data_IF_700689590553
#
_entry.id   IF_700689590553
#
_cell.length_a   1.000
_cell.length_b   1.000
_cell.length_c   1.000
_cell.angle_alpha   90.00
_cell.angle_beta   90.00
_cell.angle_gamma   90.00
#
_symmetry.space_group_name_H-M   'P 1'
#
loop_
_entity.id
_entity.type
_entity.pdbx_description
1 polymer ?
#
# COMPACT_ATOMS: atom_id res chain seq x y z
N UNK A 1 4.85 -1.43 34.15
CA UNK A 1 5.64 -1.10 33.43
C UNK A 1 4.45 -0.71 31.69
N UNK A 2 4.44 0.38 31.21
CA UNK A 2 3.38 0.03 29.95
C UNK A 2 5.28 -0.18 29.01
N UNK A 3 4.39 -0.96 28.23
CA UNK A 3 5.19 -1.46 26.67
C UNK A 3 5.62 -0.55 26.07
N UNK A 4 7.05 -0.77 25.65
CA UNK A 4 7.98 0.19 25.20
C UNK A 4 7.22 0.39 23.85
N UNK A 5 7.02 1.73 23.26
CA UNK A 5 6.39 1.94 21.87
C UNK A 5 7.20 0.63 20.78
N UNK A 6 8.36 0.50 20.97
CA UNK A 6 8.81 -0.75 20.16
C UNK A 6 8.54 -2.01 20.36
N UNK A 7 8.23 -2.70 21.21
CA UNK A 7 7.03 -3.90 21.54
C UNK A 7 5.75 -4.04 21.00
N UNK A 8 5.72 -2.70 21.51
CA UNK A 8 3.67 -2.60 20.77
C UNK A 8 4.16 -2.63 19.52
N UNK A 9 4.88 -2.13 18.72
CA UNK A 9 5.03 -1.40 17.09
C UNK A 9 5.45 -3.34 16.42
N UNK A 10 6.09 -3.68 17.21
CA UNK A 10 6.94 -5.38 16.72
C UNK A 10 5.46 -6.31 16.66
N UNK A 11 5.01 -6.24 18.18
CA UNK A 11 3.37 -7.51 17.94
C UNK A 11 2.70 -6.63 17.32
N UNK A 12 2.59 -5.34 16.95
CA UNK A 12 1.08 -5.16 15.74
C UNK A 12 1.77 -5.75 14.47
N UNK A 13 3.11 -5.59 14.06
CA UNK A 13 3.82 -6.27 12.88
C UNK A 13 3.72 -7.58 12.57
N UNK A 14 4.04 -8.18 14.07
CA UNK A 14 3.74 -9.49 13.70
C UNK A 14 2.22 -9.56 13.41
N UNK A 15 1.33 -9.69 13.84
CA UNK A 15 0.27 -9.51 13.57
C UNK A 15 -0.27 -9.50 12.00
N UNK A 16 0.37 -8.24 11.83
CA UNK A 16 -0.45 -7.42 10.36
C UNK A 16 0.83 -7.43 9.29
N UNK A 17 1.43 -8.18 9.29
CA UNK A 17 2.96 -7.91 8.17
C UNK A 17 2.34 -8.82 7.02
N UNK A 18 1.34 -9.47 7.02
CA UNK A 18 0.78 -10.43 5.89
C UNK A 18 0.08 -9.42 5.22
N UNK A 19 -0.77 -8.16 5.54
CA UNK A 19 -1.35 -7.15 4.73
C UNK A 19 -0.28 -6.06 3.79
N UNK A 20 1.06 -5.42 4.82
CA UNK A 20 1.88 -4.78 4.62
C UNK A 20 2.77 -5.91 3.05
N UNK A 21 2.68 -6.81 2.78
CA UNK A 21 3.63 -7.80 1.61
C UNK A 21 2.19 -7.75 0.81
N UNK A 22 0.92 -8.16 1.44
CA UNK A 22 -0.04 -8.22 0.16
C UNK A 22 0.09 -6.35 -0.63
N UNK A 23 -0.22 -5.80 -0.03
CA UNK A 23 0.41 -4.64 -0.56
C UNK A 23 1.46 -3.76 -1.36
N UNK A 24 2.41 -4.63 -0.82
CA UNK A 24 3.91 -4.61 -1.41
C UNK A 24 3.76 -5.52 -2.74
N UNK A 25 3.49 -6.42 -2.99
CA UNK A 25 2.82 -7.45 -4.33
C UNK A 25 2.34 -6.60 -5.17
N UNK A 26 0.76 -6.61 -4.50
CA UNK A 26 -0.05 -5.47 -5.60
C UNK A 26 0.40 -4.75 -6.22
N UNK A 27 0.97 -3.98 -5.57
CA UNK A 27 2.43 -2.43 -5.94
C UNK A 27 3.23 -2.94 -7.21
N UNK A 28 3.67 -3.58 -6.81
CA UNK A 28 4.69 -4.80 -7.54
C UNK A 28 4.01 -5.33 -8.97
N UNK A 29 3.15 -6.10 -8.64
CA UNK A 29 1.94 -6.66 -9.78
C UNK A 29 2.11 -5.40 -10.73
N UNK A 30 0.86 -4.74 -10.19
CA UNK A 30 0.95 -3.04 -11.00
C UNK A 30 1.99 -2.64 -11.79
N UNK A 31 3.15 -2.42 -10.99
CA UNK A 31 4.23 -2.20 -11.60
C UNK A 31 4.77 -2.57 -12.93
N UNK A 32 4.87 -4.53 -12.79
CA UNK A 32 5.11 -5.30 -13.56
C UNK A 32 4.25 -5.31 -15.05
N UNK A 33 3.02 -5.53 -14.76
CA UNK A 33 1.74 -5.27 -15.61
C UNK A 33 1.64 -4.03 -16.31
N UNK A 34 1.98 -2.63 -16.05
CA UNK A 34 1.78 -1.19 -16.47
C UNK A 34 1.72 -1.61 -17.81
N UNK A 35 2.21 -2.27 -19.26
CA UNK A 35 2.16 -2.38 -20.42
C UNK A 35 1.09 -3.04 -20.78
N UNK A 36 0.24 -4.20 -19.90
CA UNK A 36 -1.00 -5.05 -20.14
C UNK A 36 -1.96 -4.40 -19.77
N UNK A 37 -2.96 -3.78 -20.40
CA UNK A 37 -4.39 -3.16 -19.76
C UNK A 37 -5.19 -4.14 -19.48
N UNK A 38 -4.96 -5.24 -19.88
CA UNK A 38 -6.10 -6.87 -19.33
C UNK A 38 -5.40 -7.29 -17.60
N UNK A 39 -4.39 -7.32 -17.72
CA UNK A 39 -3.19 -7.68 -16.33
C UNK A 39 -3.67 -6.72 -15.54
N UNK A 40 -3.38 -5.17 -15.86
CA UNK A 40 -3.32 -4.22 -14.59
C UNK A 40 -4.65 -3.74 -14.52
N UNK A 41 -5.80 -3.61 -15.03
CA UNK A 41 -6.89 -3.30 -14.51
C UNK A 41 -7.34 -4.45 -13.45
N UNK A 42 -6.95 -5.71 -13.54
CA UNK A 42 -7.00 -6.65 -12.71
C UNK A 42 -6.41 -6.33 -11.07
N UNK A 43 -5.15 -5.91 -11.56
CA UNK A 43 -4.22 -6.04 -10.36
C UNK A 43 -4.89 -4.31 -10.11
N UNK A 44 -4.97 -3.56 -10.60
CA UNK A 44 -5.55 -2.28 -9.92
C UNK A 44 -7.43 -2.33 -9.42
N UNK A 45 -8.10 -3.67 -10.01
CA UNK A 45 -9.21 -3.78 -8.75
C UNK A 45 -8.34 -4.78 -7.61
N UNK A 46 -7.75 -5.28 -7.64
CA UNK A 46 -7.46 -6.08 -6.42
C UNK A 46 -6.38 -5.16 -5.16
N UNK A 47 -5.77 -4.80 -6.06
CA UNK A 47 -5.18 -3.29 -5.22
C UNK A 47 -5.97 -3.07 -4.05
N UNK A 48 -6.74 -2.04 -4.93
CA UNK A 48 -8.06 -1.06 -3.80
C UNK A 48 -8.91 -2.09 -3.25
N UNK A 49 -9.10 -3.27 -3.55
CA UNK A 49 -9.69 -4.30 -2.29
C UNK A 49 -8.61 -4.72 -1.07
N UNK A 50 -7.46 -4.89 -1.40
CA UNK A 50 -6.53 -4.83 -0.51
C UNK A 50 -6.01 -3.78 0.48
N UNK A 51 -6.02 -2.70 -0.17
CA UNK A 51 -5.93 -1.52 0.22
C UNK A 51 -7.08 -1.44 1.28
N UNK A 52 -8.41 -1.46 0.90
CA UNK A 52 -9.90 -0.81 1.86
C UNK A 52 -9.86 -1.75 3.15
N UNK A 53 -8.93 -2.85 3.09
CA UNK A 53 -9.12 -3.98 3.87
C UNK A 53 -7.72 -3.48 4.91
N UNK A 54 -6.87 -2.90 4.19
CA UNK A 54 -5.57 -2.38 5.09
C UNK A 54 -6.31 -0.89 5.95
N UNK A 55 -7.08 -0.73 5.48
CA UNK A 55 -7.69 0.41 6.48
C UNK A 55 -8.61 0.38 7.26
N UNK A 56 -9.07 -0.93 7.24
CA UNK A 56 -9.69 -1.23 8.89
C UNK A 56 -8.69 -1.80 9.59
N UNK A 57 -7.58 -2.01 9.45
CA UNK A 57 -6.46 -2.21 10.38
C UNK A 57 -6.36 -1.73 11.36
N UNK A 58 -6.15 -1.73 12.62
CA UNK A 58 -5.60 -0.90 13.93
C UNK A 58 -4.38 0.63 13.52
N UNK A 59 -4.53 1.01 13.96
CA UNK A 59 -3.28 2.15 13.80
C UNK A 59 -2.16 1.95 14.13
N UNK A 60 -0.68 1.66 14.20
CA UNK A 60 0.10 1.55 14.19
C UNK A 60 0.51 2.15 15.61
N UNK A 61 0.71 1.89 16.54
CA UNK A 61 1.91 2.32 17.76
C UNK A 61 2.59 3.43 17.54
N UNK A 62 3.77 3.46 16.71
CA UNK A 62 4.82 3.91 16.22
C UNK A 62 3.99 4.93 15.64
N UNK A 63 4.11 6.00 15.72
CA UNK A 63 3.44 7.53 15.18
C UNK A 63 4.12 7.66 13.92
N UNK A 64 5.74 7.41 14.06
CA UNK A 64 6.44 7.78 12.53
C UNK A 64 6.00 6.68 11.09
N UNK A 65 5.88 5.03 11.77
CA UNK A 65 5.73 4.48 10.64
C UNK A 65 3.88 4.49 10.53
N UNK A 66 3.02 4.39 11.57
CA UNK A 66 1.64 4.83 11.54
C UNK A 66 1.41 6.13 10.26
N UNK A 67 2.45 7.45 10.64
CA UNK A 67 2.15 8.43 9.41
C UNK A 67 2.61 7.85 7.96
N UNK A 68 3.68 7.05 7.59
CA UNK A 68 4.29 6.76 6.32
C UNK A 68 3.18 5.35 5.92
N UNK A 69 2.52 4.42 7.00
CA UNK A 69 1.57 3.76 6.46
C UNK A 69 -0.10 4.63 5.85
N UNK A 70 -0.44 5.36 6.44
CA UNK A 70 -1.36 6.11 6.22
C UNK A 70 -1.02 7.18 5.07
N UNK A 71 0.14 7.60 4.69
CA UNK A 71 0.35 8.04 3.47
C UNK A 71 0.39 7.01 1.90
N UNK A 72 0.70 6.06 2.50
CA UNK A 72 0.56 4.98 1.48
C UNK A 72 -0.63 4.55 1.28
N UNK A 73 -1.93 4.33 2.01
CA UNK A 73 -2.38 3.75 2.03
C UNK A 73 -3.74 4.80 1.02
N UNK A 74 -3.04 6.12 1.08
CA UNK A 74 -3.57 7.17 0.70
C UNK A 74 -3.24 7.66 -1.09
N UNK A 75 -2.17 7.08 -1.11
CA UNK A 75 -1.43 7.04 -2.74
C UNK A 75 -1.91 5.57 -3.21
N UNK A 76 -1.96 4.80 -2.42
CA UNK A 76 -2.81 3.59 -3.32
C UNK A 76 -4.17 3.73 -3.34
N UNK A 77 -5.14 4.09 -2.59
CA UNK A 77 -6.52 4.72 -2.83
C UNK A 77 -6.41 5.39 -4.48
N UNK A 78 -6.08 6.75 -3.91
CA UNK A 78 -6.02 7.36 -5.21
C UNK A 78 -5.46 6.56 -6.39
N UNK A 79 -4.56 6.17 -6.46
CA UNK A 79 -3.85 5.63 -7.69
C UNK A 79 -4.87 4.54 -8.36
N UNK A 80 -5.10 3.66 -7.17
CA UNK A 80 -6.00 2.36 -7.49
C UNK A 80 -7.61 2.70 -8.31
N UNK A 81 -7.70 4.30 -7.94
CA UNK A 81 -8.95 4.82 -8.01
C UNK A 81 -8.44 5.23 -9.51
N UNK A 82 -7.76 6.04 -9.83
CA UNK A 82 -7.54 6.58 -11.29
C UNK A 82 -7.07 5.50 -12.00
N UNK A 83 -6.25 4.35 -11.56
CA UNK A 83 -5.83 3.25 -12.51
C UNK A 83 -7.28 2.26 -13.21
N UNK A 84 -8.33 2.24 -12.28
CA UNK A 84 -9.49 1.67 -12.56
C UNK A 84 -10.28 2.35 -13.60
N UNK A 85 -10.43 3.83 -13.28
CA UNK A 85 -10.95 5.04 -13.91
C UNK A 85 -10.54 4.62 -15.79
N UNK A 86 -8.90 4.72 -15.62
CA UNK A 86 -8.49 5.11 -16.86
C UNK A 86 -8.75 3.73 -17.66
N UNK A 87 -8.43 2.92 -16.98
CA UNK A 87 -8.64 1.13 -17.79
C UNK A 87 -10.71 1.40 -18.09
N UNK A 88 -11.14 1.79 -17.49
CA UNK A 88 -12.89 1.50 -17.99
C UNK A 88 -13.09 2.45 -19.14
N UNK A 89 -12.12 4.02 -19.39
CA UNK A 89 -12.73 4.83 -19.87
C UNK A 89 -11.56 4.70 -21.00
N UNK A 90 -10.67 3.56 -21.18
CA UNK A 90 -9.70 3.53 -22.18
C UNK A 90 -8.75 4.21 -22.29
N UNK A 91 -8.32 5.64 -21.36
CA UNK A 91 -7.36 6.51 -21.30
C UNK A 91 -6.15 5.81 -20.63
N UNK A 92 -5.23 5.56 -21.27
CA UNK A 92 -3.52 5.49 -21.04
C UNK A 92 -3.02 6.40 -20.61
N UNK A 93 -3.65 7.42 -20.51
CA UNK A 93 -2.28 8.65 -19.72
C UNK A 93 -2.57 8.99 -18.03
N UNK A 94 -4.48 8.35 -17.82
CA UNK A 94 -5.01 8.44 -16.32
C UNK A 94 -4.64 6.87 -15.62
N UNK A 95 -4.50 6.40 -16.68
CA UNK A 95 -3.80 4.55 -15.84
C UNK A 95 -2.29 5.04 -15.46
N UNK A 96 -1.45 5.61 -16.19
CA UNK A 96 -0.01 6.25 -15.91
C UNK A 96 -0.02 6.87 -15.33
N UNK A 97 -0.98 8.08 -14.69
CA UNK A 97 -0.72 8.68 -13.58
C UNK A 97 -1.52 7.85 -12.18
N UNK A 98 -2.40 6.85 -12.29
CA UNK A 98 -2.76 6.42 -11.63
C UNK A 98 -1.35 5.25 -11.04
N UNK A 99 -0.81 4.51 -11.62
CA UNK A 99 0.38 3.87 -11.66
C UNK A 99 1.70 4.62 -10.69
N UNK A 100 1.93 6.24 -11.68
CA UNK A 100 2.51 6.67 -10.50
C UNK A 100 2.57 6.92 -9.43
N UNK A 101 1.20 6.65 -8.63
CA UNK A 101 0.63 7.26 -7.62
C UNK A 101 0.94 6.49 -6.96
N UNK A 102 0.54 4.68 -7.17
CA UNK A 102 0.55 3.31 -6.44
C UNK A 102 1.96 3.42 -6.31
N UNK A 103 3.40 3.94 -7.36
CA UNK A 103 4.80 3.72 -7.25
C UNK A 103 4.93 4.42 -6.17
N UNK A 104 4.48 5.56 -5.79
CA UNK A 104 5.41 6.82 -4.68
C UNK A 104 4.46 5.89 -3.15
N UNK A 105 3.76 5.22 -3.32
CA UNK A 105 2.92 4.26 -2.00
C UNK A 105 3.97 3.10 -1.86
N UNK A 106 4.89 2.59 -2.69
CA UNK A 106 5.96 1.78 -1.92
C UNK A 106 7.53 1.98 -1.49
N UNK A 107 7.20 3.50 -1.45
CA UNK A 107 8.42 4.29 -0.40
C UNK A 107 7.97 4.22 1.03
N UNK A 108 6.42 4.93 0.71
CA UNK A 108 6.00 4.76 2.42
C UNK A 108 6.21 3.32 2.80
N UNK A 109 5.20 2.39 2.32
CA UNK A 109 5.08 1.27 2.99
C UNK A 109 6.93 0.28 3.12
N UNK A 110 7.92 0.55 2.36
CA UNK A 110 9.55 0.38 2.95
C UNK A 110 9.73 1.57 3.92
N UNK A 111 9.40 2.55 4.16
CA UNK A 111 9.46 2.95 5.48
C UNK A 111 8.49 2.39 6.74
N UNK A 112 7.39 2.16 6.47
CA UNK A 112 6.65 1.43 7.14
C UNK A 112 7.43 0.44 8.09
N UNK A 113 8.03 -0.48 7.24
CA UNK A 113 8.59 -1.59 7.09
C UNK A 113 9.72 -1.55 8.40
N UNK A 114 10.54 -1.26 7.49
CA UNK A 114 11.76 -0.25 8.33
C UNK A 114 11.50 0.24 9.11
N UNK A 115 10.42 0.58 10.12
CA UNK A 115 10.07 1.68 11.67
C UNK A 115 9.78 0.36 12.09
N UNK A 116 8.91 -0.80 11.80
CA UNK A 116 8.21 -1.42 12.56
C UNK A 116 9.28 -2.80 12.62
N UNK A 117 10.20 -3.00 11.88
CA UNK A 117 11.60 -3.67 12.38
C UNK A 117 12.39 -3.35 12.78
N UNK A 118 12.51 -1.72 12.90
CA UNK A 118 14.35 -0.73 13.55
C UNK A 118 14.00 -1.16 15.19
N UNK A 119 12.74 -1.70 16.02
CA UNK A 119 12.99 -1.67 17.17
C UNK A 119 13.07 -3.29 17.36
N UNK A 120 13.62 -4.35 16.32
CA UNK A 120 13.70 -5.93 16.76
C UNK A 120 15.23 -5.88 17.38
#
# INVERSE_FOLDING_TARGET
MAPNVGDSAMSWFETHQTTIDTLTNDVGAVAKDSTDMGSLSSNCTRLATDEHTAEQVPPIPDAQAQTHWAAALNDLRAGAKDCNAGASDSNLDQVMQGVGQIMKALGELQATMQRLTAAA
#
